data_IF_733000991906
#
_entry.id   IF_733000991906
#
_cell.length_a   1.000
_cell.length_b   1.000
_cell.length_c   1.000
_cell.angle_alpha   90.00
_cell.angle_beta   90.00
_cell.angle_gamma   90.00
#
_symmetry.space_group_name_H-M   'P 1'
#
loop_
_entity.id
_entity.type
_entity.pdbx_description
1 polymer ?
#
# COMPACT_ATOMS: atom_id res chain seq x y z
N UNK A 1 19.35 -16.09 -12.99
CA UNK A 1 18.35 -16.43 -11.86
C UNK A 1 17.90 -14.68 -11.35
N UNK A 2 16.59 -14.73 -11.42
CA UNK A 2 15.49 -13.76 -11.14
C UNK A 2 16.40 -12.82 -9.64
N UNK A 3 16.76 -12.34 -9.00
CA UNK A 3 16.86 -11.22 -7.81
C UNK A 3 15.50 -11.49 -7.17
N UNK A 4 15.58 -12.31 -5.63
CA UNK A 4 14.46 -12.47 -4.84
C UNK A 4 14.50 -11.42 -3.69
N UNK A 5 13.32 -10.88 -3.48
CA UNK A 5 13.40 -9.56 -2.56
C UNK A 5 12.43 -9.87 -1.64
N UNK A 6 12.63 -10.51 -0.13
CA UNK A 6 11.68 -10.24 1.09
C UNK A 6 11.54 -8.86 1.67
N UNK A 7 10.10 -9.15 1.93
CA UNK A 7 9.60 -7.12 1.87
C UNK A 7 8.95 -7.55 3.16
N UNK A 8 8.85 -7.08 4.39
CA UNK A 8 8.76 -7.21 5.83
C UNK A 8 7.39 -6.75 6.08
N UNK A 9 6.27 -6.53 5.88
CA UNK A 9 5.22 -6.13 6.49
C UNK A 9 4.68 -5.63 5.01
N UNK A 10 2.62 -5.49 5.35
CA UNK A 10 2.16 -5.31 4.52
C UNK A 10 1.15 -4.22 4.80
N UNK A 11 1.78 -3.38 5.74
CA UNK A 11 1.38 -2.07 5.57
C UNK A 11 1.29 -1.16 4.05
N UNK A 12 1.33 0.51 4.64
CA UNK A 12 1.32 1.14 3.13
C UNK A 12 2.65 1.03 2.46
N UNK A 13 4.33 1.22 3.19
CA UNK A 13 5.24 0.85 3.07
C UNK A 13 6.16 -0.29 2.04
N UNK A 14 5.42 -1.36 3.29
CA UNK A 14 5.64 -2.52 2.35
C UNK A 14 4.86 -2.67 0.90
N UNK A 15 3.58 -2.48 0.92
CA UNK A 15 2.60 -2.79 -0.13
C UNK A 15 3.15 -1.37 -1.80
N UNK A 16 3.65 -0.65 -1.23
CA UNK A 16 4.30 0.51 -2.19
C UNK A 16 5.31 -0.11 -2.71
N UNK A 17 6.59 -0.39 -1.53
CA UNK A 17 7.57 -1.03 -2.01
C UNK A 17 7.47 -2.76 -2.84
N UNK A 18 6.58 -2.71 -2.27
CA UNK A 18 6.14 -4.19 -3.40
C UNK A 18 5.74 -4.24 -4.57
N UNK A 19 5.18 -3.67 -5.13
CA UNK A 19 4.67 -2.58 -6.19
C UNK A 19 5.57 -2.28 -7.38
N UNK A 20 6.49 -1.35 -6.61
CA UNK A 20 7.71 -0.46 -7.13
C UNK A 20 8.72 -1.85 -8.05
N UNK A 21 8.85 -2.89 -6.88
CA UNK A 21 10.16 -3.90 -7.27
C UNK A 21 9.22 -4.73 -7.94
N UNK A 22 8.18 -5.59 -8.27
CA UNK A 22 7.17 -6.13 -9.12
C UNK A 22 7.37 -5.83 -10.14
N UNK A 23 7.35 -4.19 -10.88
CA UNK A 23 7.14 -3.51 -12.12
C UNK A 23 8.58 -3.01 -12.17
N UNK A 24 9.40 -3.05 -11.88
CA UNK A 24 10.34 -2.25 -11.87
C UNK A 24 11.48 -2.41 -13.20
N UNK A 25 11.09 -3.34 -13.73
CA UNK A 25 11.87 -4.07 -15.06
C UNK A 25 11.25 -3.79 -16.08
N UNK A 26 10.29 -2.59 -15.86
CA UNK A 26 9.24 -1.85 -17.11
C UNK A 26 9.99 -0.46 -17.26
N UNK A 27 10.78 -0.38 -16.09
CA UNK A 27 11.54 0.93 -16.21
C UNK A 27 13.20 1.14 -16.29
N UNK A 28 13.63 -0.27 -16.08
CA UNK A 28 14.85 -0.08 -15.81
C UNK A 28 15.56 -1.32 -16.39
N UNK A 29 16.52 -1.45 -17.24
CA UNK A 29 17.16 -2.94 -18.40
C UNK A 29 17.39 -3.76 -16.94
N UNK A 30 16.69 -4.46 -16.05
CA UNK A 30 16.97 -5.54 -15.54
C UNK A 30 15.97 -6.40 -15.48
N UNK A 31 16.15 -7.99 -15.23
CA UNK A 31 15.12 -8.83 -15.43
C UNK A 31 14.08 -8.97 -14.43
N UNK A 32 12.77 -9.07 -14.47
CA UNK A 32 11.90 -9.14 -13.25
C UNK A 32 12.32 -9.62 -11.88
N UNK A 33 11.82 -9.01 -10.73
CA UNK A 33 12.38 -8.95 -9.37
C UNK A 33 10.76 -10.47 -8.67
N UNK A 34 11.48 -11.30 -8.47
CA UNK A 34 10.19 -12.20 -7.74
C UNK A 34 10.78 -11.69 -5.93
N UNK A 35 9.40 -11.10 -5.91
CA UNK A 35 8.95 -10.23 -4.45
C UNK A 35 7.80 -10.94 -3.64
N UNK A 36 8.58 -11.36 -2.46
CA UNK A 36 7.58 -12.22 -1.53
C UNK A 36 7.26 -11.03 -0.58
N UNK A 37 5.90 -10.89 0.01
CA UNK A 37 5.94 -9.91 1.35
C UNK A 37 5.09 -10.72 2.45
N UNK A 38 6.00 -10.50 3.56
CA UNK A 38 5.59 -11.57 4.73
C UNK A 38 4.95 -10.58 5.40
N UNK A 39 3.47 -10.62 6.17
CA UNK A 39 2.80 -10.13 7.15
C UNK A 39 2.91 -10.61 8.24
N UNK A 40 3.15 -10.12 9.66
CA UNK A 40 2.92 -10.48 11.28
C UNK A 40 1.55 -11.19 11.27
N UNK A 41 0.64 -10.19 10.69
CA UNK A 41 -0.98 -9.85 10.87
C UNK A 41 -1.65 -10.83 9.76
N UNK A 42 -2.96 -11.22 10.09
CA UNK A 42 -3.29 -12.12 9.05
C UNK A 42 -4.08 -11.03 7.72
N UNK A 43 -3.50 -10.00 7.89
CA UNK A 43 -4.65 -8.99 6.65
C UNK A 43 -3.07 -7.88 6.32
N UNK A 44 -3.98 -7.16 5.23
CA UNK A 44 -3.26 -6.16 5.33
C UNK A 44 -3.29 -4.69 5.76
N UNK A 45 -2.46 -3.45 5.81
CA UNK A 45 -2.99 -1.86 6.60
C UNK A 45 -2.22 -1.97 7.85
N UNK A 46 -1.95 -2.89 8.28
CA UNK A 46 -0.89 -2.34 9.49
C UNK A 46 -1.45 -1.81 10.44
N UNK A 47 -0.46 -0.43 10.69
CA UNK A 47 -1.24 0.48 11.70
C UNK A 47 -2.60 0.91 11.48
N UNK A 48 -3.06 1.08 9.90
CA UNK A 48 -4.33 1.65 9.92
C UNK A 48 -5.11 0.31 9.94
N UNK A 49 -4.99 -0.80 10.57
CA UNK A 49 -5.77 -1.62 10.09
C UNK A 49 -6.01 -1.92 11.85
N UNK A 50 -4.68 -2.26 12.45
CA UNK A 50 -4.72 -2.83 14.24
C UNK A 50 -4.38 -1.99 14.98
N UNK A 51 -3.87 -0.53 14.50
CA UNK A 51 -3.92 0.54 16.00
C UNK A 51 -4.22 1.33 15.79
N UNK A 52 -5.45 1.76 15.44
CA UNK A 52 -6.87 2.82 15.48
C UNK A 52 -7.36 2.75 16.10
N UNK A 53 -8.00 4.10 16.80
CA UNK A 53 -8.81 4.49 17.78
C UNK A 53 -9.86 4.62 17.38
N UNK A 54 -10.96 4.40 18.32
CA UNK A 54 -12.48 5.26 18.20
C UNK A 54 -12.31 6.61 17.31
N UNK A 55 -13.20 6.57 15.62
CA UNK A 55 -13.33 7.64 15.45
C UNK A 55 -12.19 8.68 15.14
N UNK A 56 -11.51 7.46 14.87
CA UNK A 56 -9.72 8.10 14.27
C UNK A 56 -9.92 8.85 12.34
N UNK A 57 -9.29 9.61 12.35
CA UNK A 57 -9.35 10.04 11.06
C UNK A 57 -7.74 10.73 10.14
N UNK A 58 -7.62 10.23 9.34
CA UNK A 58 -6.17 10.50 8.67
C UNK A 58 -5.76 12.34 9.09
N UNK A 59 -4.70 12.75 9.20
CA UNK A 59 -4.40 13.81 9.62
C UNK A 59 -3.87 14.52 7.79
N UNK A 60 -3.40 13.66 7.15
CA UNK A 60 -3.00 14.17 5.38
C UNK A 60 -4.43 14.15 4.68
N UNK A 61 -4.63 15.26 3.52
CA UNK A 61 -5.36 15.12 2.62
C UNK A 61 -5.35 14.00 1.39
N UNK A 62 -6.59 13.69 0.99
CA UNK A 62 -6.88 12.31 0.19
C UNK A 62 -5.43 12.49 -1.08
N UNK A 63 -5.42 13.45 -1.52
CA UNK A 63 -4.25 14.35 -2.21
C UNK A 63 -3.04 13.81 -1.69
N UNK A 64 -2.75 14.20 -0.63
CA UNK A 64 -1.17 14.34 -0.33
C UNK A 64 -0.61 12.21 0.28
N UNK A 65 -1.67 11.67 0.65
CA UNK A 65 -2.12 10.20 1.43
C UNK A 65 -1.90 9.19 0.09
N UNK A 66 -2.78 9.65 -1.08
CA UNK A 66 -2.88 9.26 -2.47
C UNK A 66 -1.35 8.89 -2.85
N UNK A 67 -1.43 7.35 -3.28
CA UNK A 67 0.37 6.88 -4.11
C UNK A 67 0.16 7.45 -5.39
N UNK A 68 1.19 7.08 -5.86
CA UNK A 68 1.35 8.43 -7.00
C UNK A 68 1.07 8.13 -8.49
N UNK A 69 0.51 6.20 -8.37
CA UNK A 69 -0.25 5.79 -9.37
C UNK A 69 -2.26 5.15 -8.83
N UNK A 70 -2.14 5.26 -7.73
CA UNK A 70 -3.51 5.21 -7.64
C UNK A 70 -4.22 6.24 -6.15
N UNK A 71 -5.42 6.46 -7.08
CA UNK A 71 -5.92 7.63 -6.27
C UNK A 71 -7.23 7.24 -5.63
N UNK A 72 -7.37 7.88 -4.49
CA UNK A 72 -9.04 7.81 -4.01
C UNK A 72 -10.11 8.21 -4.89
N UNK A 73 -11.41 7.67 -4.76
CA UNK A 73 -12.24 8.53 -5.63
C UNK A 73 -12.36 10.04 -5.29
N UNK A 74 -12.98 11.13 -6.28
CA UNK A 74 -13.34 12.09 -6.28
C UNK A 74 -14.14 12.63 -5.12
N UNK A 75 -15.28 11.46 -4.84
CA UNK A 75 -16.50 11.97 -4.13
C UNK A 75 -15.88 11.36 -2.53
N UNK A 76 -14.83 10.72 -2.26
CA UNK A 76 -14.10 10.63 -1.03
C UNK A 76 -14.11 11.87 -0.23
N UNK A 77 -14.07 11.63 1.38
CA UNK A 77 -13.61 13.00 2.03
C UNK A 77 -12.09 13.08 2.13
N UNK A 78 -11.85 14.73 2.11
CA UNK A 78 -10.72 14.87 2.02
C UNK A 78 -9.73 14.79 3.45
N UNK A 79 -9.94 14.42 4.43
CA UNK A 79 -9.38 13.01 5.28
C UNK A 79 -10.33 12.15 5.59
N UNK A 80 -9.46 11.15 5.45
CA UNK A 80 -10.21 9.59 5.34
C UNK A 80 -10.23 9.06 6.53
N UNK A 81 -10.82 7.94 6.85
CA UNK A 81 -11.26 7.44 7.98
C UNK A 81 -9.86 6.22 8.15
N UNK A 82 -9.48 5.40 8.63
CA UNK A 82 -8.49 4.66 8.36
C UNK A 82 -9.12 3.46 8.31
N UNK A 83 -10.63 3.14 8.05
CA UNK A 83 -11.22 1.90 7.88
C UNK A 83 -10.82 2.08 5.92
N UNK A 84 -11.23 3.52 5.83
CA UNK A 84 -11.65 3.89 4.01
C UNK A 84 -9.98 3.40 3.46
N UNK A 85 -9.11 4.36 4.47
CA UNK A 85 -7.72 3.91 3.85
C UNK A 85 -7.24 2.61 3.47
N UNK A 86 -7.54 1.85 5.06
CA UNK A 86 -7.46 0.34 4.26
C UNK A 86 -7.90 -0.25 3.00
N UNK A 87 -9.49 0.36 2.74
CA UNK A 87 -9.99 -0.07 1.38
C UNK A 87 -9.32 0.33 -0.03
N UNK A 88 -9.00 1.44 0.38
CA UNK A 88 -7.80 2.28 -0.77
C UNK A 88 -6.99 1.07 -0.72
N UNK A 89 -5.89 0.31 0.31
CA UNK A 89 -4.91 -0.46 0.27
C UNK A 89 -5.05 -1.46 -0.98
N UNK A 90 -6.19 -2.34 -0.04
CA UNK A 90 -7.19 -3.52 -1.07
C UNK A 90 -6.99 -3.18 -1.99
N UNK A 91 -8.05 -1.93 -2.39
CA UNK A 91 -8.12 -1.50 -4.05
C UNK A 91 -6.55 -1.46 -4.85
N UNK A 92 -5.56 -1.18 -3.90
CA UNK A 92 -4.48 -0.98 -4.31
C UNK A 92 -3.31 -2.45 -5.00
N UNK A 93 -3.79 -3.09 -4.31
CA UNK A 93 -3.36 -4.52 -3.98
C UNK A 93 -4.26 -5.42 -5.19
N UNK A 94 -5.62 -4.99 -5.47
CA UNK A 94 -6.11 -5.57 -6.26
C UNK A 94 -5.57 -5.33 -7.63
N UNK A 95 -5.27 -4.25 -8.24
CA UNK A 95 -4.56 -4.12 -9.66
C UNK A 95 -3.54 -4.45 -9.97
#
# INVERSE_FOLDING_TARGET
MPLRVAVVGAGPAGLATARYLKWAHLYFPIEPIEVRVFEAEEDIGGTFKYRVYEDAELVSSKYLTAFSDHRLPRDAPDYVTPELYVQYLNEYCDR
#
